data_IF_319149943308
#
_entry.id   IF_319149943308
#
_cell.length_a   1.000
_cell.length_b   1.000
_cell.length_c   1.000
_cell.angle_alpha   90.00
_cell.angle_beta   90.00
_cell.angle_gamma   90.00
#
_symmetry.space_group_name_H-M   'P 1'
#
loop_
_entity.id
_entity.type
_entity.pdbx_description
1 polymer ?
#
# COMPACT_ATOMS: atom_id res chain seq x y z
N UNK A 1 45.57 6.98 -103.67
CA UNK A 1 45.25 8.33 -102.84
C UNK A 1 43.88 7.24 -101.97
N UNK A 2 44.06 6.85 -100.81
CA UNK A 2 42.87 6.95 -99.50
C UNK A 2 42.09 7.05 -99.36
N UNK A 3 41.86 5.49 -98.88
CA UNK A 3 41.65 5.65 -97.49
C UNK A 3 40.60 6.37 -96.73
N UNK A 4 39.46 5.94 -96.73
CA UNK A 4 39.01 5.89 -95.05
C UNK A 4 37.54 4.99 -94.92
N UNK A 5 37.56 3.79 -94.28
CA UNK A 5 35.70 3.23 -93.83
C UNK A 5 36.15 3.49 -92.40
N UNK A 6 35.45 4.58 -92.03
CA UNK A 6 35.16 4.04 -90.15
C UNK A 6 33.96 3.41 -89.95
N UNK A 7 34.78 2.22 -88.88
CA UNK A 7 33.81 1.38 -88.25
C UNK A 7 33.64 2.10 -86.82
N UNK A 8 32.97 2.43 -86.68
CA UNK A 8 33.19 2.88 -84.82
C UNK A 8 33.21 1.64 -84.04
N UNK A 9 33.68 1.12 -83.60
CA UNK A 9 34.38 0.30 -82.10
C UNK A 9 33.04 -0.14 -81.57
N UNK A 10 32.57 -1.34 -81.47
CA UNK A 10 31.64 -2.39 -80.64
C UNK A 10 32.21 -2.23 -79.37
N UNK A 11 32.02 -1.37 -78.32
CA UNK A 11 32.38 -1.63 -76.65
C UNK A 11 31.73 -2.73 -76.37
N UNK A 12 32.58 -3.62 -75.89
CA UNK A 12 31.94 -5.06 -75.13
C UNK A 12 31.72 -4.51 -73.94
N UNK A 13 30.39 -4.38 -73.27
CA UNK A 13 30.00 -4.60 -72.08
C UNK A 13 30.47 -5.77 -71.43
N UNK A 14 31.32 -5.41 -70.66
CA UNK A 14 31.81 -6.50 -69.89
C UNK A 14 30.73 -7.29 -68.85
N UNK A 15 30.32 -8.53 -68.67
CA UNK A 15 29.29 -8.67 -67.81
C UNK A 15 29.32 -8.22 -66.72
N UNK A 16 28.07 -7.66 -65.92
CA UNK A 16 27.66 -7.25 -64.86
C UNK A 16 27.83 -8.48 -64.63
N UNK A 17 27.91 -8.68 -62.98
CA UNK A 17 28.20 -9.94 -61.96
C UNK A 17 26.43 -10.17 -61.92
N UNK A 18 25.41 -11.61 -61.70
CA UNK A 18 24.26 -11.55 -61.50
C UNK A 18 24.21 -11.23 -59.69
N UNK A 19 23.40 -10.19 -59.58
CA UNK A 19 22.78 -9.84 -58.39
C UNK A 19 21.97 -10.90 -57.50
N UNK A 20 22.65 -12.30 -56.94
CA UNK A 20 21.96 -12.87 -56.64
C UNK A 20 22.57 -12.95 -54.87
N UNK A 21 22.33 -12.30 -54.46
CA UNK A 21 22.00 -11.87 -52.73
C UNK A 21 20.51 -11.65 -52.32
N UNK A 22 19.49 -11.35 -52.88
CA UNK A 22 18.42 -10.98 -51.70
C UNK A 22 17.22 -12.22 -51.36
N UNK A 23 16.81 -12.97 -52.21
CA UNK A 23 15.58 -13.64 -51.91
C UNK A 23 15.67 -14.55 -51.11
N UNK A 24 17.24 -15.45 -51.03
CA UNK A 24 17.24 -16.44 -49.96
C UNK A 24 17.57 -15.87 -48.35
N UNK A 25 18.27 -14.59 -48.54
CA UNK A 25 18.23 -13.68 -46.74
C UNK A 25 16.98 -13.59 -47.08
N UNK A 26 16.45 -12.86 -47.57
CA UNK A 26 15.05 -12.42 -46.47
C UNK A 26 14.00 -13.48 -46.97
N UNK A 27 14.34 -14.93 -47.33
CA UNK A 27 13.58 -15.88 -46.41
C UNK A 27 13.90 -16.69 -45.14
N UNK A 28 15.26 -17.00 -45.16
CA UNK A 28 15.96 -16.39 -43.55
C UNK A 28 15.79 -16.18 -42.64
N UNK A 29 15.62 -14.41 -43.33
CA UNK A 29 15.53 -13.41 -42.14
C UNK A 29 13.38 -13.63 -41.75
N UNK A 30 13.11 -13.82 -42.57
CA UNK A 30 11.49 -13.96 -41.99
C UNK A 30 11.41 -15.27 -41.35
N UNK A 31 12.30 -16.32 -41.30
CA UNK A 31 12.50 -17.77 -40.65
C UNK A 31 12.43 -17.06 -38.93
N UNK A 32 13.10 -16.09 -38.92
CA UNK A 32 14.01 -15.95 -37.75
C UNK A 32 13.42 -15.30 -37.23
N UNK A 33 12.67 -14.27 -38.06
CA UNK A 33 11.24 -13.15 -37.02
C UNK A 33 9.89 -14.39 -37.00
N UNK A 34 9.82 -15.35 -37.33
CA UNK A 34 8.55 -16.25 -37.25
C UNK A 34 8.98 -16.85 -35.99
N UNK A 35 10.45 -16.94 -35.95
CA UNK A 35 10.81 -17.80 -34.88
C UNK A 35 11.01 -17.21 -33.39
N UNK A 36 10.92 -15.81 -33.67
CA UNK A 36 11.40 -14.81 -32.59
C UNK A 36 9.63 -14.20 -31.72
N UNK A 37 8.90 -14.51 -33.02
CA UNK A 37 7.20 -14.15 -32.18
C UNK A 37 7.03 -15.09 -31.84
N UNK A 38 6.91 -16.63 -32.41
CA UNK A 38 6.55 -17.79 -31.61
C UNK A 38 7.17 -17.56 -30.39
N UNK A 39 8.52 -17.56 -30.19
CA UNK A 39 9.25 -17.55 -28.88
C UNK A 39 8.58 -15.88 -27.65
N UNK A 40 8.50 -15.43 -28.15
CA UNK A 40 7.76 -14.00 -27.56
C UNK A 40 6.71 -14.43 -27.09
N UNK A 41 5.82 -14.74 -28.00
CA UNK A 41 4.49 -15.32 -28.23
C UNK A 41 3.73 -16.39 -26.73
N UNK A 42 4.93 -17.41 -26.55
CA UNK A 42 5.06 -17.80 -25.52
C UNK A 42 5.92 -17.35 -24.46
N UNK A 43 6.57 -16.40 -24.32
CA UNK A 43 6.91 -15.70 -23.09
C UNK A 43 6.06 -14.81 -22.51
N UNK A 44 5.05 -14.01 -23.34
CA UNK A 44 4.07 -13.41 -23.01
C UNK A 44 2.92 -14.21 -22.22
N UNK A 45 2.45 -15.14 -22.95
CA UNK A 45 1.61 -16.52 -22.32
C UNK A 45 1.98 -17.09 -21.08
N UNK A 46 3.09 -17.65 -21.18
CA UNK A 46 3.97 -17.53 -19.43
C UNK A 46 3.71 -16.59 -18.58
N UNK A 47 4.30 -15.21 -18.90
CA UNK A 47 3.48 -13.87 -17.97
C UNK A 47 2.74 -13.99 -17.07
N UNK A 48 1.38 -13.92 -18.65
CA UNK A 48 -0.23 -13.88 -18.45
C UNK A 48 -0.74 -14.77 -17.09
N UNK A 49 -0.09 -16.37 -17.69
CA UNK A 49 -0.07 -17.19 -16.63
C UNK A 49 0.00 -16.98 -14.99
N UNK A 50 1.33 -16.66 -14.89
CA UNK A 50 2.11 -16.15 -13.94
C UNK A 50 1.48 -14.83 -12.96
N UNK A 51 0.82 -13.43 -13.87
CA UNK A 51 0.02 -12.77 -13.16
C UNK A 51 -1.18 -13.05 -13.20
N UNK A 52 -1.63 -14.00 -13.75
CA UNK A 52 -3.35 -14.64 -13.18
C UNK A 52 -3.36 -15.43 -12.20
N UNK A 53 -2.07 -16.23 -11.72
CA UNK A 53 -1.98 -16.73 -9.94
C UNK A 53 -1.58 -16.13 -9.19
N UNK A 54 -0.67 -14.92 -9.12
CA UNK A 54 -0.03 -14.28 -8.37
C UNK A 54 -1.02 -13.34 -7.98
N UNK A 55 -2.11 -12.59 -8.75
CA UNK A 55 -2.68 -11.34 -8.29
C UNK A 55 -3.73 -11.75 -7.56
N UNK A 56 -4.57 -13.08 -7.72
CA UNK A 56 -5.95 -13.48 -6.80
C UNK A 56 -4.98 -14.35 -5.39
N UNK A 57 -4.03 -14.31 -5.33
CA UNK A 57 -3.74 -14.89 -4.12
C UNK A 57 -2.81 -13.94 -3.57
N UNK A 58 -1.74 -13.24 -4.31
CA UNK A 58 -1.46 -11.34 -2.78
C UNK A 58 -2.82 -10.72 -3.06
N UNK A 59 -3.96 -10.52 -3.37
CA UNK A 59 -5.31 -10.01 -2.89
C UNK A 59 -6.15 -10.56 -2.24
N UNK A 60 -5.63 -12.02 -1.93
CA UNK A 60 -6.04 -12.57 -1.01
C UNK A 60 -5.75 -12.77 0.40
N UNK A 61 -4.00 -12.05 0.16
CA UNK A 61 -3.32 -12.68 1.49
C UNK A 61 -3.70 -10.83 1.62
N UNK A 62 -3.53 -9.95 1.05
CA UNK A 62 -3.89 -8.74 1.62
C UNK A 62 -5.58 -8.38 2.17
N UNK A 63 -5.95 -9.16 1.61
CA UNK A 63 -7.17 -9.17 2.75
C UNK A 63 -7.43 -9.49 4.06
N UNK A 64 -6.66 -10.81 3.66
CA UNK A 64 -6.45 -11.68 5.29
C UNK A 64 -5.89 -10.50 6.56
N UNK A 65 -4.60 -9.78 5.49
CA UNK A 65 -4.27 -9.04 6.67
C UNK A 65 -5.08 -7.79 6.96
N UNK A 66 -5.83 -7.52 6.37
CA UNK A 66 -6.78 -6.46 6.72
C UNK A 66 -7.41 -6.66 7.57
N UNK A 67 -8.39 -7.54 7.38
CA UNK A 67 -9.01 -8.45 8.16
C UNK A 67 -8.24 -8.67 9.65
N UNK A 68 -7.38 -9.39 9.35
CA UNK A 68 -6.77 -9.36 11.13
C UNK A 68 -6.53 -7.75 11.66
N UNK A 69 -6.18 -6.64 10.79
CA UNK A 69 -5.56 -5.20 10.93
C UNK A 69 -6.83 -4.58 11.99
N UNK A 70 -8.49 -4.84 11.06
CA UNK A 70 -9.37 -4.28 11.74
C UNK A 70 -9.69 -5.24 13.12
N UNK A 71 -9.76 -6.54 12.88
CA UNK A 71 -10.23 -6.83 14.34
C UNK A 71 -9.09 -6.44 15.77
N UNK A 72 -7.80 -6.12 14.99
CA UNK A 72 -7.00 -5.21 16.22
C UNK A 72 -7.29 -4.16 16.28
N UNK A 73 -7.57 -3.07 15.63
CA UNK A 73 -8.46 -1.47 15.80
C UNK A 73 -9.15 -1.89 16.89
N UNK A 74 -10.10 -2.89 16.39
CA UNK A 74 -11.35 -2.91 17.07
C UNK A 74 -11.21 -3.23 18.60
N UNK A 75 -10.37 -4.38 18.49
CA UNK A 75 -9.50 -4.48 20.24
C UNK A 75 -8.94 -3.43 21.13
N UNK A 76 -8.19 -2.55 20.34
CA UNK A 76 -7.68 -1.23 21.28
C UNK A 76 -8.51 -0.30 20.94
N UNK A 77 -9.40 0.04 20.26
CA UNK A 77 -10.60 0.81 20.52
C UNK A 77 -11.69 0.28 21.30
N UNK A 78 -11.66 -0.91 22.05
CA UNK A 78 -12.66 -1.24 23.10
C UNK A 78 -11.62 -1.14 24.03
N UNK A 79 -10.48 -1.31 24.27
CA UNK A 79 -9.55 -1.26 25.45
C UNK A 79 -9.58 0.33 25.61
N UNK A 80 -9.31 1.09 24.86
CA UNK A 80 -9.08 2.72 25.00
C UNK A 80 -10.61 2.95 25.80
N UNK A 81 -11.37 2.64 25.27
CA UNK A 81 -12.70 3.06 25.92
C UNK A 81 -13.12 2.83 27.20
N UNK A 82 -12.71 1.51 27.45
CA UNK A 82 -12.61 0.56 29.06
C UNK A 82 -11.59 1.92 30.00
N UNK A 83 -10.33 1.99 29.25
CA UNK A 83 -9.59 3.15 30.17
C UNK A 83 -10.10 4.52 30.19
N UNK A 84 -10.66 5.10 29.35
CA UNK A 84 -11.61 6.10 29.49
C UNK A 84 -12.76 6.09 30.66
N UNK A 85 -13.44 4.92 30.51
CA UNK A 85 -14.42 4.55 31.64
C UNK A 85 -14.04 4.71 32.77
N UNK A 86 -12.52 3.79 33.30
CA UNK A 86 -11.89 3.85 34.61
C UNK A 86 -11.53 5.23 35.05
N UNK A 87 -10.75 5.86 34.00
CA UNK A 87 -10.55 7.10 34.74
C UNK A 87 -11.55 8.42 34.51
N UNK A 88 -12.73 8.21 34.11
CA UNK A 88 -13.89 9.48 34.41
C UNK A 88 -14.40 8.74 35.47
N UNK A 89 -14.52 7.34 35.84
CA UNK A 89 -14.62 7.03 37.65
C UNK A 89 -14.16 7.21 38.94
N UNK A 90 -13.07 7.16 38.29
CA UNK A 90 -11.90 7.11 39.83
C UNK A 90 -11.50 8.98 39.72
N UNK A 91 -11.48 9.51 38.95
CA UNK A 91 -11.24 10.97 39.04
C UNK A 91 -12.67 11.57 40.13
N UNK A 92 -13.78 11.40 39.28
CA UNK A 92 -14.95 11.93 40.11
C UNK A 92 -15.25 11.47 41.67
N UNK A 93 -14.91 10.23 41.61
CA UNK A 93 -15.04 9.62 43.12
C UNK A 93 -14.05 9.78 43.48
N UNK A 94 -13.08 10.59 43.63
CA UNK A 94 -11.58 10.84 44.31
C UNK A 94 -12.43 12.49 44.67
N UNK A 95 -12.34 12.96 43.56
CA UNK A 95 -12.70 14.55 43.76
C UNK A 95 -14.07 14.68 44.75
N UNK A 96 -15.05 13.82 44.21
CA UNK A 96 -16.30 13.51 45.50
C UNK A 96 -16.03 13.55 46.48
N UNK A 97 -15.08 12.88 47.18
CA UNK A 97 -14.12 12.14 48.50
C UNK A 97 -13.96 13.44 48.93
N UNK A 98 -13.05 14.24 48.50
CA UNK A 98 -11.88 15.02 48.81
C UNK A 98 -12.73 16.65 48.92
N UNK A 99 -13.90 16.53 48.15
CA UNK A 99 -15.17 17.67 48.29
C UNK A 99 -15.82 17.54 49.59
N UNK A 100 -16.29 16.11 49.51
CA UNK A 100 -17.03 15.54 51.16
C UNK A 100 -16.05 16.41 51.99
N UNK A 101 -15.00 16.05 52.38
CA UNK A 101 -14.31 16.19 53.58
C UNK A 101 -13.94 17.94 53.70
N UNK A 102 -13.74 18.41 52.64
CA UNK A 102 -13.21 19.64 52.71
C UNK A 102 -14.57 20.41 53.03
N UNK A 103 -15.91 20.27 52.36
CA UNK A 103 -16.95 20.59 53.14
C UNK A 103 -17.82 20.24 54.73
N UNK A 104 -16.81 18.99 55.37
CA UNK A 104 -16.78 18.36 56.69
C UNK A 104 -16.69 19.65 57.34
N UNK A 105 -15.23 19.37 56.96
CA UNK A 105 -14.33 20.49 57.96
C UNK A 105 -14.67 22.08 58.01
N UNK A 106 -15.28 22.52 56.39
CA UNK A 106 -15.51 23.82 56.62
C UNK A 106 -16.79 24.04 57.37
N UNK A 107 -17.98 23.16 57.38
CA UNK A 107 -19.25 22.46 58.11
C UNK A 107 -18.74 22.86 59.91
N UNK A 108 -17.40 22.23 59.93
CA UNK A 108 -17.26 21.70 61.85
C UNK A 108 -16.79 23.39 62.17
N UNK A 109 -15.96 23.88 61.46
CA UNK A 109 -15.49 25.32 61.54
C UNK A 109 -16.01 26.30 61.88
N UNK A 110 -17.28 26.38 60.89
CA UNK A 110 -18.70 27.19 60.88
C UNK A 110 -19.31 27.03 62.52
N UNK A 111 -19.71 25.75 62.99
CA UNK A 111 -20.21 25.25 63.90
C UNK A 111 -19.34 25.68 65.34
N UNK A 112 -18.05 25.46 65.35
CA UNK A 112 -17.07 26.08 66.45
C UNK A 112 -17.20 27.70 66.60
N UNK A 113 -17.39 28.39 65.50
CA UNK A 113 -17.20 29.59 65.45
C UNK A 113 -18.71 30.33 65.82
N UNK A 114 -19.96 29.72 65.17
CA UNK A 114 -21.12 30.44 65.74
C UNK A 114 -21.66 29.48 66.99
N UNK A 115 -20.59 29.22 68.05
CA UNK A 115 -20.95 28.60 69.23
C UNK A 115 -22.23 27.27 69.65
N UNK A 116 -22.11 26.78 68.06
CA UNK A 116 -23.23 25.70 68.06
C UNK A 116 -22.77 24.68 68.92
N UNK A 117 -24.03 24.07 70.16
CA UNK A 117 -23.47 22.87 70.80
C UNK A 117 -22.98 21.90 70.23
N UNK A 118 -21.75 21.49 70.74
CA UNK A 118 -21.14 20.22 70.08
C UNK A 118 -22.10 18.90 69.83
N UNK A 119 -22.71 18.56 70.92
CA UNK A 119 -23.75 17.80 70.76
C UNK A 119 -24.57 17.58 68.99
N UNK A 120 -24.65 18.91 68.81
CA UNK A 120 -25.25 18.60 67.15
C UNK A 120 -24.83 18.44 65.97
N UNK A 121 -23.32 18.77 66.29
CA UNK A 121 -22.49 18.46 64.77
C UNK A 121 -21.54 17.34 65.42
N UNK A 122 -21.12 16.67 66.23
CA UNK A 122 -20.35 15.84 66.60
C UNK A 122 -20.11 14.25 66.09
N UNK A 123 -21.54 13.86 65.29
CA UNK A 123 -21.79 12.93 64.37
C UNK A 123 -20.82 13.03 63.20
N UNK A 124 -20.64 14.36 62.72
CA UNK A 124 -20.36 14.88 61.27
C UNK A 124 -18.30 14.63 61.59
N UNK A 125 -18.00 14.47 62.62
CA UNK A 125 -16.36 14.25 63.13
C UNK A 125 -16.30 13.15 62.95
N UNK A 126 -17.14 12.39 62.96
CA UNK A 126 -16.65 10.54 62.99
C UNK A 126 -16.57 10.02 61.26
#
# INVERSE_FOLDING_TARGET
>A
MTETKDKPKEKALSPTPPATHTEDEISLRIADLEATIKKTAGEIKSLEGKIAINSPQEIAEIQAENTALVSRAEKLGNLLYGLMLEGFHSVKAEEGKILGEVLRESAIEYFKKANIKNEIWKNIES
#
